data_IF_630566823177
#
_entry.id   IF_630566823177
#
_cell.length_a   1.000
_cell.length_b   1.000
_cell.length_c   1.000
_cell.angle_alpha   90.00
_cell.angle_beta   90.00
_cell.angle_gamma   90.00
#
_symmetry.space_group_name_H-M   'P 1'
#
loop_
_entity.id
_entity.type
_entity.pdbx_description
1 polymer ?
#
# COMPACT_ATOMS: atom_id res chain seq x y z
N UNK A 1 -28.05 82.53 21.03
CA UNK A 1 -26.74 81.93 20.49
C UNK A 1 -26.65 81.42 19.87
N UNK A 2 -26.07 81.24 18.25
CA UNK A 2 -25.70 81.31 16.91
C UNK A 2 -26.41 79.99 16.20
N UNK A 3 -27.36 80.14 15.48
CA UNK A 3 -26.62 80.08 14.24
C UNK A 3 -25.80 78.94 13.50
N UNK A 4 -26.37 78.20 12.60
CA UNK A 4 -27.08 78.57 10.92
C UNK A 4 -27.28 77.57 9.99
N UNK A 5 -28.20 77.50 9.29
CA UNK A 5 -29.11 76.40 8.25
C UNK A 5 -28.11 76.19 6.95
N UNK A 6 -28.08 75.45 6.43
CA UNK A 6 -28.16 75.28 4.82
C UNK A 6 -27.53 73.80 4.31
N UNK A 7 -28.42 73.47 3.27
CA UNK A 7 -29.14 72.34 2.55
C UNK A 7 -28.51 72.64 1.16
N UNK A 8 -28.66 71.82 -0.12
CA UNK A 8 -27.64 70.75 -0.31
C UNK A 8 -27.18 70.62 -1.77
N UNK A 9 -26.74 69.79 -2.58
CA UNK A 9 -26.11 69.54 -3.95
C UNK A 9 -25.98 68.36 -4.52
N UNK A 10 -26.97 68.48 -5.73
CA UNK A 10 -27.37 66.95 -6.79
C UNK A 10 -26.13 66.99 -7.64
N UNK A 11 -25.94 65.66 -8.05
CA UNK A 11 -25.39 65.13 -9.59
C UNK A 11 -24.74 65.69 -10.30
N UNK A 12 -24.49 65.08 -11.56
CA UNK A 12 -23.75 63.88 -12.02
C UNK A 12 -22.43 62.91 -12.45
N UNK A 13 -22.63 61.81 -12.87
CA UNK A 13 -20.96 61.22 -13.61
C UNK A 13 -20.63 61.36 -14.75
N UNK A 14 -19.57 60.69 -15.05
CA UNK A 14 -18.87 59.88 -15.94
C UNK A 14 -17.95 59.08 -16.28
N UNK A 15 -18.02 57.87 -16.66
CA UNK A 15 -17.05 56.75 -17.10
C UNK A 15 -16.07 57.33 -17.86
N UNK A 16 -14.58 56.65 -17.52
CA UNK A 16 -13.77 56.48 -18.82
C UNK A 16 -12.59 55.99 -17.53
N UNK A 17 -11.35 55.03 -17.71
CA UNK A 17 -10.83 54.63 -18.18
C UNK A 17 -9.86 53.25 -18.15
N UNK A 18 -9.80 52.01 -18.73
CA UNK A 18 -8.85 51.01 -18.23
C UNK A 18 -7.65 51.61 -18.73
N UNK A 19 -6.15 50.74 -18.21
CA UNK A 19 -5.04 50.49 -18.96
C UNK A 19 -5.23 49.34 -18.88
N UNK A 20 -5.03 48.75 -20.38
CA UNK A 20 -4.66 47.81 -20.62
C UNK A 20 -3.06 47.83 -21.33
N UNK A 21 -2.29 47.04 -20.75
CA UNK A 21 -0.99 46.53 -21.42
C UNK A 21 0.24 46.13 -20.52
N UNK A 22 0.81 44.81 -20.51
CA UNK A 22 1.30 44.07 -21.71
C UNK A 22 2.04 42.98 -21.22
N UNK A 23 1.63 41.67 -21.43
CA UNK A 23 2.13 40.04 -21.43
C UNK A 23 1.67 39.48 -22.41
N UNK A 24 2.35 39.82 -23.50
CA UNK A 24 1.98 38.39 -24.52
C UNK A 24 3.39 38.66 -25.07
N UNK A 25 3.93 37.52 -24.99
CA UNK A 25 4.98 36.88 -26.20
C UNK A 25 5.27 35.33 -25.93
N UNK A 26 4.79 34.36 -26.53
CA UNK A 26 5.11 32.99 -26.79
C UNK A 26 4.27 31.89 -26.09
N UNK A 27 3.15 31.38 -26.55
CA UNK A 27 3.19 30.06 -28.14
C UNK A 27 4.00 28.31 -27.35
N UNK A 28 3.64 27.83 -26.98
CA UNK A 28 2.47 27.41 -28.61
C UNK A 28 1.45 25.96 -27.52
N UNK A 29 0.21 25.95 -27.55
CA UNK A 29 -0.41 24.18 -27.60
C UNK A 29 -1.37 24.19 -28.27
N UNK A 30 -1.23 24.24 -29.44
CA UNK A 30 -2.57 23.67 -30.71
C UNK A 30 -3.06 22.21 -30.34
N UNK A 31 -4.48 23.26 -30.53
CA UNK A 31 -5.67 21.43 -30.36
C UNK A 31 -5.44 21.05 -31.26
N UNK A 32 -5.98 19.48 -31.53
CA UNK A 32 -7.01 18.67 -32.55
C UNK A 32 -7.08 17.44 -31.21
N UNK A 33 -8.35 17.42 -31.11
CA UNK A 33 -9.75 17.12 -31.63
C UNK A 33 -9.90 15.65 -32.07
N UNK A 34 -10.95 14.60 -31.75
CA UNK A 34 -12.10 13.76 -32.24
C UNK A 34 -11.80 12.43 -31.52
N UNK A 35 -12.56 12.00 -30.88
CA UNK A 35 -13.90 11.58 -30.90
C UNK A 35 -13.72 9.95 -31.30
N UNK A 36 -14.01 9.00 -30.23
CA UNK A 36 -14.89 7.84 -30.62
C UNK A 36 -15.92 7.23 -29.64
N UNK A 37 -17.28 7.14 -30.21
CA UNK A 37 -18.12 6.99 -29.13
C UNK A 37 -18.03 4.97 -28.95
N UNK A 38 -18.49 4.36 -28.51
CA UNK A 38 -19.17 3.29 -28.59
C UNK A 38 -19.98 3.56 -27.06
N UNK A 39 -21.70 3.38 -27.30
CA UNK A 39 -22.91 2.54 -26.97
C UNK A 39 -22.37 1.15 -26.48
N UNK A 40 -22.73 0.76 -25.58
CA UNK A 40 -23.58 -0.63 -25.12
C UNK A 40 -24.62 -0.26 -24.11
N UNK A 41 -25.74 -1.01 -24.51
CA UNK A 41 -27.03 -0.85 -23.93
C UNK A 41 -27.18 -1.42 -22.64
N UNK A 42 -28.29 -0.65 -22.14
CA UNK A 42 -28.77 -1.43 -20.85
C UNK A 42 -29.87 -2.41 -21.71
N UNK A 43 -29.57 -3.34 -21.12
CA UNK A 43 -31.18 -4.33 -20.82
C UNK A 43 -31.04 -4.48 -19.38
N UNK A 44 -32.31 -4.30 -18.90
CA UNK A 44 -32.93 -4.19 -17.36
C UNK A 44 -33.60 -5.73 -17.26
N UNK A 45 -33.32 -6.10 -16.02
CA UNK A 45 -34.49 -6.75 -15.66
C UNK A 45 -34.16 -7.45 -14.02
N UNK A 46 -34.06 -7.24 -13.26
CA UNK A 46 -35.15 -6.91 -11.78
C UNK A 46 -34.61 -8.38 -10.82
N UNK A 47 -34.19 -8.10 -9.77
CA UNK A 47 -34.39 -8.89 -8.38
C UNK A 47 -34.89 -9.65 -8.26
N UNK A 48 -34.74 -10.60 -7.48
CA UNK A 48 -35.01 -11.22 -5.86
C UNK A 48 -33.68 -11.98 -5.07
N UNK A 49 -33.24 -11.70 -4.03
CA UNK A 49 -33.51 -11.94 -2.82
C UNK A 49 -32.81 -13.13 -2.78
N UNK A 50 -32.28 -13.51 -0.90
CA UNK A 50 -32.07 -14.20 -0.12
C UNK A 50 -31.38 -14.89 0.22
N UNK A 51 -30.93 -16.05 0.61
CA UNK A 51 -29.87 -17.01 1.16
C UNK A 51 -28.66 -17.25 1.74
N UNK A 52 -28.11 -16.52 3.32
CA UNK A 52 -27.16 -16.97 3.36
C UNK A 52 -26.92 -18.52 3.91
N UNK A 53 -25.57 -19.39 3.63
CA UNK A 53 -25.58 -19.98 3.86
C UNK A 53 -24.37 -19.96 4.55
N UNK A 54 -24.31 -20.78 5.86
CA UNK A 54 -23.29 -20.89 7.13
C UNK A 54 -22.84 -22.26 6.35
N UNK A 55 -21.47 -22.25 6.62
CA UNK A 55 -20.35 -23.58 6.47
C UNK A 55 -20.27 -24.35 7.77
N UNK A 56 -21.26 -25.15 7.77
CA UNK A 56 -21.56 -25.90 8.98
C UNK A 56 -20.06 -27.62 8.67
N UNK A 57 -19.42 -27.66 9.58
CA UNK A 57 -18.23 -28.48 9.39
C UNK A 57 -19.41 -29.89 10.06
N UNK A 58 -19.64 -31.09 8.63
CA UNK A 58 -20.06 -32.02 9.00
C UNK A 58 -18.75 -33.05 8.70
N UNK A 59 -18.47 -34.32 9.61
CA UNK A 59 -18.11 -35.54 9.36
C UNK A 59 -18.43 -36.43 8.39
N UNK A 60 -17.08 -36.94 7.51
CA UNK A 60 -17.35 -37.91 6.41
C UNK A 60 -18.02 -39.09 7.24
N UNK A 61 -18.82 -40.00 6.42
CA UNK A 61 -18.71 -41.87 6.77
C UNK A 61 -18.05 -42.01 5.33
N UNK A 62 -17.68 -43.45 5.78
CA UNK A 62 -17.13 -44.22 5.14
C UNK A 62 -17.67 -44.63 3.29
N UNK A 63 -17.15 -45.07 2.49
CA UNK A 63 -17.48 -46.46 1.68
C UNK A 63 -18.41 -46.12 0.17
N UNK A 64 -17.26 -46.10 -0.70
CA UNK A 64 -17.91 -46.74 -1.78
C UNK A 64 -16.62 -46.50 -2.85
N UNK A 65 -16.39 -48.05 -4.15
CA UNK A 65 -15.11 -47.55 -4.52
C UNK A 65 -15.82 -46.97 -6.09
N UNK A 66 -14.75 -46.35 -6.84
CA UNK A 66 -14.81 -46.29 -8.09
C UNK A 66 -13.74 -46.15 -8.87
N UNK A 67 -13.35 -47.37 -9.68
CA UNK A 67 -11.90 -47.07 -10.73
C UNK A 67 -11.91 -46.37 -11.41
N UNK A 68 -10.53 -46.23 -11.47
CA UNK A 68 -10.17 -45.77 -12.64
C UNK A 68 -10.17 -43.94 -13.13
N UNK A 69 -8.61 -43.31 -12.82
CA UNK A 69 -7.87 -43.05 -13.62
C UNK A 69 -6.49 -42.35 -12.66
N UNK A 70 -5.49 -43.15 -12.86
CA UNK A 70 -4.20 -42.53 -12.21
C UNK A 70 -3.79 -41.57 -12.53
N UNK A 71 -4.57 -39.92 -11.89
CA UNK A 71 -3.87 -39.01 -11.75
C UNK A 71 -2.57 -39.25 -11.45
N UNK A 72 -1.68 -39.50 -12.27
CA UNK A 72 0.15 -39.09 -12.03
C UNK A 72 0.16 -37.57 -11.23
N UNK A 73 -0.63 -37.27 -10.08
CA UNK A 73 -0.04 -35.98 -9.40
C UNK A 73 1.48 -36.00 -9.01
N UNK A 74 1.86 -35.11 -10.19
CA UNK A 74 3.24 -34.92 -9.79
C UNK A 74 3.33 -33.64 -9.05
N UNK A 75 3.98 -34.68 -7.40
CA UNK A 75 4.63 -33.78 -6.40
C UNK A 75 5.60 -33.73 -6.31
N UNK A 76 6.20 -33.02 -7.44
CA UNK A 76 7.75 -32.39 -8.12
C UNK A 76 7.01 -31.27 -6.65
N UNK A 77 7.71 -30.70 -5.48
CA UNK A 77 7.57 -30.36 -4.54
C UNK A 77 8.12 -28.38 -5.31
N UNK A 78 7.23 -27.79 -5.17
CA UNK A 78 7.20 -26.35 -6.19
C UNK A 78 8.60 -25.90 -5.03
N UNK A 79 9.74 -25.11 -5.72
CA UNK A 79 10.92 -25.34 -5.57
C UNK A 79 10.35 -24.10 -4.07
N UNK A 80 11.20 -23.74 -3.52
CA UNK A 80 11.44 -23.36 -2.49
C UNK A 80 11.91 -21.33 -2.42
N UNK A 81 11.34 -20.60 -2.48
CA UNK A 81 11.91 -19.21 -2.21
C UNK A 81 12.22 -18.66 -0.80
N UNK A 82 13.55 -18.32 -0.84
CA UNK A 82 13.30 -16.99 0.33
C UNK A 82 13.73 -15.32 -0.49
N UNK A 83 12.67 -14.87 0.36
CA UNK A 83 12.95 -13.24 -0.20
C UNK A 83 13.53 -12.22 0.92
N UNK A 84 14.57 -11.69 0.76
CA UNK A 84 15.39 -10.70 1.03
C UNK A 84 15.78 -9.69 1.07
N UNK A 85 14.78 -8.22 1.86
CA UNK A 85 14.51 -7.00 1.63
C UNK A 85 15.48 -6.20 2.49
N UNK A 86 16.35 -5.67 1.61
CA UNK A 86 17.45 -4.26 2.22
C UNK A 86 16.34 -3.45 2.10
N UNK A 87 15.65 -3.01 3.59
CA UNK A 87 14.50 -2.31 3.24
C UNK A 87 15.46 -0.46 3.39
N UNK A 88 16.77 -0.31 4.07
CA UNK A 88 17.33 1.19 4.02
C UNK A 88 17.90 1.61 2.91
N UNK A 89 18.12 0.49 1.80
CA UNK A 89 18.51 0.96 0.10
C UNK A 89 17.21 1.14 -0.56
N UNK A 90 16.35 -0.33 -0.25
CA UNK A 90 14.81 -0.07 -1.33
C UNK A 90 13.54 0.37 -0.12
N UNK A 91 13.18 1.47 -0.05
CA UNK A 91 12.31 1.44 0.63
C UNK A 91 10.75 1.88 -0.14
N UNK A 92 9.72 1.37 -0.27
CA UNK A 92 8.44 1.71 -1.10
C UNK A 92 8.25 2.63 -0.78
N UNK A 93 9.30 4.45 -1.84
CA UNK A 93 8.86 5.45 -1.60
C UNK A 93 7.82 5.99 -2.75
N UNK A 94 7.21 5.46 -3.92
CA UNK A 94 6.32 5.69 -4.53
C UNK A 94 5.02 5.08 -4.59
N UNK A 95 4.91 4.13 -3.63
CA UNK A 95 3.70 3.59 -3.42
C UNK A 95 3.62 3.09 -2.59
N UNK A 96 2.42 2.65 -2.02
CA UNK A 96 1.78 1.98 -0.29
C UNK A 96 3.17 0.72 0.02
N UNK A 97 3.57 0.71 1.28
CA UNK A 97 4.15 -0.41 1.64
C UNK A 97 3.41 -1.97 1.16
N UNK A 98 2.66 -1.87 1.22
CA UNK A 98 1.54 -3.39 1.29
C UNK A 98 1.84 -3.63 0.33
N UNK A 99 1.14 -2.53 -0.49
CA UNK A 99 0.68 -3.05 -2.07
C UNK A 99 2.31 -3.62 -3.06
N UNK A 100 3.30 -2.94 -2.44
CA UNK A 100 5.01 -3.09 -3.26
C UNK A 100 5.14 -4.34 -2.53
N UNK A 101 5.07 -4.63 -1.43
CA UNK A 101 5.12 -5.86 -0.72
C UNK A 101 4.63 -7.25 -1.19
N UNK A 102 3.31 -6.84 -1.60
CA UNK A 102 2.32 -7.64 -2.00
C UNK A 102 3.47 -8.29 -3.90
N UNK A 103 3.15 -7.30 -4.75
CA UNK A 103 3.70 -7.56 -5.66
C UNK A 103 5.09 -7.93 -5.87
N UNK A 104 6.03 -7.59 -4.56
CA UNK A 104 7.51 -8.33 -4.83
C UNK A 104 7.40 -9.92 -4.81
N UNK A 105 6.18 -10.25 -3.37
CA UNK A 105 5.79 -11.68 -3.22
C UNK A 105 4.94 -12.37 -4.41
N UNK A 106 4.45 -11.77 -4.90
CA UNK A 106 3.93 -12.23 -6.37
C UNK A 106 5.01 -13.06 -7.39
N UNK A 107 6.19 -11.72 -7.97
CA UNK A 107 7.40 -12.01 -8.28
C UNK A 107 8.09 -13.44 -7.87
N UNK A 108 8.32 -13.03 -6.95
CA UNK A 108 9.10 -14.29 -5.94
C UNK A 108 8.11 -15.60 -6.21
N UNK A 109 7.07 -15.59 -5.98
CA UNK A 109 6.43 -16.75 -6.29
C UNK A 109 5.91 -17.58 -7.74
N UNK A 110 6.76 -16.85 -9.22
CA UNK A 110 6.79 -17.10 -10.09
C UNK A 110 7.87 -18.15 -10.24
N UNK A 111 9.06 -18.10 -8.99
CA UNK A 111 10.13 -18.94 -8.82
C UNK A 111 9.95 -20.12 -8.31
N UNK A 112 9.07 -19.88 -7.31
CA UNK A 112 8.51 -21.20 -6.29
C UNK A 112 7.61 -20.90 -4.94
N UNK A 113 7.39 -21.23 -4.26
CA UNK A 113 6.55 -21.26 -2.95
C UNK A 113 7.67 -20.02 -2.00
N UNK A 114 6.96 -19.42 -1.76
CA UNK A 114 7.80 -18.30 -0.95
C UNK A 114 7.46 -18.82 0.12
N UNK A 115 8.91 -19.57 1.22
CA UNK A 115 8.94 -19.93 2.14
C UNK A 115 9.22 -18.81 3.58
N UNK A 116 10.30 -18.01 3.58
CA UNK A 116 10.43 -16.91 3.96
C UNK A 116 10.50 -15.56 3.30
N UNK A 117 10.02 -14.37 3.61
CA UNK A 117 10.07 -13.03 3.55
C UNK A 117 10.52 -12.08 4.49
N UNK A 118 11.22 -11.68 4.87
CA UNK A 118 11.90 -11.35 5.63
C UNK A 118 12.59 -9.71 4.99
N UNK A 119 12.36 -8.76 5.99
CA UNK A 119 13.18 -7.42 5.51
C UNK A 119 13.94 -6.50 6.81
N UNK A 120 15.04 -6.17 6.26
CA UNK A 120 16.11 -5.59 7.46
C UNK A 120 16.18 -4.39 7.43
N UNK A 121 16.26 -3.46 8.73
CA UNK A 121 16.03 -1.76 8.30
C UNK A 121 16.41 -1.49 10.00
N UNK A 122 17.05 -0.32 9.60
CA UNK A 122 17.38 0.57 10.86
C UNK A 122 16.49 1.24 11.50
N UNK A 123 16.34 1.92 12.08
CA UNK A 123 15.79 2.30 13.20
C UNK A 123 15.35 4.16 12.33
N UNK A 124 16.28 4.00 11.70
CA UNK A 124 16.08 5.03 10.39
C UNK A 124 15.21 5.59 9.41
N UNK A 125 14.54 4.32 9.11
CA UNK A 125 14.17 3.79 7.65
C UNK A 125 12.75 4.03 7.86
N UNK A 126 12.33 3.45 9.50
CA UNK A 126 10.97 3.63 10.18
C UNK A 126 10.58 5.23 10.25
N UNK A 127 11.55 6.19 10.25
CA UNK A 127 11.04 6.61 11.09
C UNK A 127 10.76 8.28 9.78
N UNK A 128 11.44 7.94 8.86
CA UNK A 128 11.62 8.51 7.53
C UNK A 128 9.57 8.97 7.04
N UNK A 129 9.74 10.13 6.46
CA UNK A 129 8.14 10.10 6.26
C UNK A 129 8.40 10.44 4.77
N UNK A 130 8.17 9.60 3.37
CA UNK A 130 8.29 9.89 2.01
C UNK A 130 7.54 11.48 1.65
N UNK A 131 7.67 12.12 0.74
CA UNK A 131 7.09 13.88 0.38
C UNK A 131 5.67 13.20 0.13
N UNK A 132 5.28 12.20 -0.64
CA UNK A 132 4.02 12.27 -1.09
C UNK A 132 3.02 11.78 0.28
N UNK A 133 3.89 11.25 1.15
CA UNK A 133 2.81 11.20 2.85
C UNK A 133 2.74 12.76 3.43
N UNK A 134 3.88 13.75 3.18
CA UNK A 134 3.45 14.49 3.95
C UNK A 134 2.76 15.44 3.23
N UNK A 135 2.66 15.72 1.91
CA UNK A 135 1.91 16.04 0.74
C UNK A 135 0.02 15.99 1.64
N UNK A 136 0.03 14.74 1.49
CA UNK A 136 -1.19 14.30 2.01
C UNK A 136 -1.86 14.30 2.91
N UNK A 137 -0.81 14.26 3.86
CA UNK A 137 -1.34 15.08 5.47
C UNK A 137 -1.24 16.74 5.65
N UNK A 138 -0.54 17.09 4.70
CA UNK A 138 -0.75 18.29 4.87
C UNK A 138 -2.33 18.74 4.11
N UNK A 139 -2.87 18.11 2.61
CA UNK A 139 -4.10 18.21 2.36
C UNK A 139 -5.42 18.01 3.10
N UNK A 140 -4.97 16.62 3.84
CA UNK A 140 -6.27 16.44 4.95
C UNK A 140 -6.15 17.55 5.89
N UNK A 141 -4.93 18.15 6.63
CA UNK A 141 -5.46 18.97 7.58
C UNK A 141 -5.74 20.59 7.03
N UNK A 142 -5.73 21.05 6.09
CA UNK A 142 -6.39 21.89 5.05
C UNK A 142 -8.08 21.54 5.39
N UNK A 143 -8.17 20.42 4.53
CA UNK A 143 -9.53 19.83 4.48
C UNK A 143 -10.10 20.19 5.78
N UNK A 144 -9.35 19.33 7.20
CA UNK A 144 -10.24 19.37 8.03
C UNK A 144 -10.41 20.69 8.60
N UNK A 145 -9.35 21.41 8.02
CA UNK A 145 -9.60 23.21 9.05
C UNK A 145 -10.95 23.12 8.03
N UNK A 146 -11.41 23.27 7.09
CA UNK A 146 -12.65 23.94 6.13
C UNK A 146 -14.04 23.11 6.18
N UNK A 147 -13.77 21.93 6.31
CA UNK A 147 -15.31 20.95 7.32
C UNK A 147 -14.85 21.60 8.61
N UNK A 148 -14.67 21.80 9.28
CA UNK A 148 -14.87 22.61 10.68
C UNK A 148 -15.26 24.14 10.39
N UNK A 149 -14.87 24.37 9.37
CA UNK A 149 -15.44 25.94 9.01
C UNK A 149 -16.84 26.37 8.52
N UNK A 150 -16.90 24.96 8.31
CA UNK A 150 -18.34 24.62 7.19
C UNK A 150 -18.25 24.98 5.53
N UNK A 151 -17.11 25.71 5.45
CA UNK A 151 -16.54 26.13 4.47
C UNK A 151 -16.57 24.93 3.21
N UNK A 152 -16.58 23.61 3.67
CA UNK A 152 -16.39 22.26 2.67
C UNK A 152 -17.51 21.77 3.71
N UNK A 153 -18.55 21.19 2.64
CA UNK A 153 -19.56 20.31 3.00
C UNK A 153 -19.04 18.90 2.52
N UNK A 154 -19.58 17.88 3.49
CA UNK A 154 -19.00 16.76 3.42
C UNK A 154 -20.67 16.01 3.23
N UNK A 155 -20.61 15.43 2.00
CA UNK A 155 -21.69 14.67 1.50
C UNK A 155 -22.54 13.75 1.91
N UNK A 156 -21.54 12.84 2.78
CA UNK A 156 -21.65 11.66 3.42
C UNK A 156 -20.98 11.41 4.62
N UNK A 157 -21.61 11.36 6.04
CA UNK A 157 -20.93 10.98 7.23
C UNK A 157 -19.61 10.67 7.27
N UNK A 158 -18.80 10.55 8.00
CA UNK A 158 -17.77 9.79 8.28
C UNK A 158 -18.32 8.51 9.38
N UNK A 159 -18.07 7.58 8.93
CA UNK A 159 -18.56 6.23 10.17
C UNK A 159 -17.19 5.62 10.74
N UNK A 160 -17.10 5.54 11.74
CA UNK A 160 -16.50 4.69 12.82
C UNK A 160 -16.76 2.97 12.17
N UNK A 161 -15.82 2.56 11.63
CA UNK A 161 -15.75 1.01 11.09
C UNK A 161 -16.02 0.44 12.68
N UNK A 162 -15.82 0.69 13.72
CA UNK A 162 -15.62 -0.01 14.94
C UNK A 162 -16.92 0.05 15.71
N UNK A 163 -17.48 0.90 15.68
CA UNK A 163 -18.89 1.09 16.50
C UNK A 163 -20.29 1.53 15.60
N UNK A 164 -20.28 2.13 14.36
CA UNK A 164 -20.94 2.48 13.14
C UNK A 164 -21.37 3.94 13.71
N UNK A 165 -20.63 4.34 15.05
CA UNK A 165 -20.96 6.19 14.77
C UNK A 165 -21.00 6.92 13.18
N UNK A 166 -21.64 7.98 12.96
CA UNK A 166 -21.29 8.55 12.27
C UNK A 166 -21.05 10.21 12.67
N UNK A 167 -20.26 10.63 12.05
CA UNK A 167 -19.46 11.66 12.77
C UNK A 167 -19.51 12.79 11.29
N UNK A 168 -19.87 14.55 11.58
CA UNK A 168 -19.88 15.05 10.59
C UNK A 168 -18.66 15.64 9.62
N UNK A 169 -18.26 15.56 10.30
CA UNK A 169 -16.18 15.77 10.21
C UNK A 169 -15.74 14.84 10.48
N UNK A 170 -14.65 15.07 9.43
CA UNK A 170 -13.24 14.15 9.98
C UNK A 170 -12.21 14.09 11.20
N UNK A 171 -12.31 14.99 11.76
CA UNK A 171 -11.96 15.57 13.29
C UNK A 171 -12.45 15.30 14.23
N UNK A 172 -14.51 15.16 13.85
CA UNK A 172 -15.20 14.41 14.66
C UNK A 172 -14.91 12.85 14.96
N UNK A 173 -15.02 12.52 14.03
CA UNK A 173 -13.99 10.81 14.36
C UNK A 173 -12.81 10.60 14.43
N UNK A 174 -12.16 11.45 14.55
CA UNK A 174 -10.55 11.13 14.92
C UNK A 174 -10.69 11.14 16.55
N UNK A 175 -11.53 12.45 16.83
CA UNK A 175 -11.79 12.61 17.90
C UNK A 175 -12.83 11.71 19.18
N UNK A 176 -13.94 11.18 18.22
CA UNK A 176 -14.37 9.88 18.69
C UNK A 176 -13.61 8.44 18.60
N UNK A 177 -12.75 8.90 18.03
CA UNK A 177 -12.12 7.15 17.69
C UNK A 177 -11.19 7.47 19.23
N UNK A 178 -10.57 8.29 19.43
CA UNK A 178 -9.58 8.71 20.40
C UNK A 178 -10.23 8.10 22.26
N UNK A 179 -11.18 9.11 21.80
CA UNK A 179 -11.68 9.10 22.96
C UNK A 179 -12.64 7.74 23.56
N UNK A 180 -13.46 6.90 22.99
CA UNK A 180 -13.92 5.90 22.97
C UNK A 180 -13.23 4.71 22.86
N UNK A 181 -12.57 4.18 21.58
CA UNK A 181 -11.83 2.86 20.97
C UNK A 181 -10.24 2.99 21.96
N UNK A 182 -9.39 4.02 21.58
CA UNK A 182 -8.03 4.08 21.85
C UNK A 182 -8.01 3.81 23.35
N UNK A 183 -9.23 4.84 24.41
CA UNK A 183 -8.93 4.75 25.47
C UNK A 183 -9.59 3.36 26.58
N UNK A 184 -10.60 2.64 25.58
CA UNK A 184 -11.20 1.34 25.77
C UNK A 184 -9.82 0.49 25.72
N UNK A 185 -8.95 0.27 24.70
CA UNK A 185 -8.09 -0.84 24.12
C UNK A 185 -6.77 -0.22 25.38
N UNK A 186 -6.66 1.19 25.51
CA UNK A 186 -5.73 1.14 26.60
C UNK A 186 -5.91 0.25 28.01
N UNK A 187 -7.04 1.06 28.49
CA UNK A 187 -7.66 0.19 29.65
C UNK A 187 -7.52 -1.13 29.55
N UNK A 188 -8.26 -1.81 28.35
CA UNK A 188 -7.69 -3.44 28.19
C UNK A 188 -6.29 -4.23 28.55
N UNK A 189 -5.63 -3.29 27.65
CA UNK A 189 -4.44 -3.92 27.68
C UNK A 189 -3.56 -4.00 28.87
N UNK A 190 -3.91 -2.61 29.68
CA UNK A 190 -3.42 -2.33 31.17
C UNK A 190 -4.20 -3.40 32.34
N UNK A 191 -5.31 -3.31 32.11
CA UNK A 191 -5.54 -4.76 32.92
C UNK A 191 -5.07 -6.47 32.20
N UNK A 192 -4.55 -6.67 31.10
CA UNK A 192 -3.82 -7.78 30.81
C UNK A 192 -2.60 -7.60 31.74
N UNK A 193 -2.05 -6.72 31.89
CA UNK A 193 -0.86 -6.44 33.08
C UNK A 193 -0.68 -6.64 33.88
N UNK A 194 -1.68 -7.09 34.63
CA UNK A 194 -2.04 -7.43 35.93
C UNK A 194 -2.80 -8.47 35.87
N UNK A 195 -2.93 -9.56 35.04
CA UNK A 195 -3.42 -10.76 35.12
C UNK A 195 -1.81 -11.47 34.87
N UNK A 196 -2.05 -12.83 35.30
CA UNK A 196 -1.08 -13.61 35.47
C UNK A 196 -1.25 -15.44 35.14
N UNK A 197 -0.84 -16.00 34.48
CA UNK A 197 -0.77 -17.49 34.19
C UNK A 197 -2.53 -17.91 33.45
N UNK A 198 -3.04 -18.64 33.80
CA UNK A 198 -3.88 -19.09 32.74
C UNK A 198 -5.48 -18.15 32.65
N UNK A 199 -5.48 -16.95 33.22
CA UNK A 199 -6.67 -16.11 33.43
C UNK A 199 -6.26 -15.01 32.57
N UNK A 200 -4.45 -14.77 32.49
CA UNK A 200 -4.03 -13.69 31.17
C UNK A 200 -4.01 -14.35 29.70
N UNK A 201 -3.74 -16.10 29.51
CA UNK A 201 -3.99 -16.67 28.55
C UNK A 201 -5.44 -16.66 28.12
N UNK A 202 -6.05 -16.44 28.77
CA UNK A 202 -7.80 -16.78 28.67
C UNK A 202 -7.89 -14.90 27.85
N UNK A 203 -7.56 -14.12 28.66
CA UNK A 203 -7.73 -12.67 28.48
C UNK A 203 -7.73 -12.22 27.17
N UNK A 204 -6.17 -13.03 26.73
CA UNK A 204 -5.27 -11.96 25.92
C UNK A 204 -5.75 -13.46 24.31
N UNK A 205 -6.49 -14.15 24.48
CA UNK A 205 -7.09 -14.91 23.29
C UNK A 205 -8.91 -14.16 23.39
N UNK A 206 -9.17 -13.94 24.06
CA UNK A 206 -10.18 -13.01 24.36
C UNK A 206 -10.40 -11.37 23.47
N UNK A 207 -9.41 -11.19 24.17
CA UNK A 207 -8.72 -9.87 22.83
C UNK A 207 -7.93 -9.81 21.52
N UNK A 208 -7.84 -10.86 21.09
CA UNK A 208 -7.25 -11.40 19.84
C UNK A 208 -8.17 -10.59 18.45
N UNK A 209 -9.20 -10.83 18.29
CA UNK A 209 -10.14 -10.54 17.79
C UNK A 209 -10.62 -9.59 17.80
N UNK A 210 -10.90 -8.99 18.62
CA UNK A 210 -10.92 -7.50 19.22
C UNK A 210 -9.74 -6.58 18.85
N UNK A 211 -8.53 -6.73 18.90
CA UNK A 211 -7.43 -6.05 18.61
C UNK A 211 -7.16 -6.59 16.83
N UNK A 212 -7.33 -7.33 16.58
CA UNK A 212 -7.30 -7.09 14.87
C UNK A 212 -8.87 -6.48 14.42
N UNK A 213 -9.84 -5.97 15.13
CA UNK A 213 -10.93 -4.94 14.53
C UNK A 213 -10.54 -3.63 14.73
N UNK A 214 -9.88 -3.31 15.75
CA UNK A 214 -9.37 -2.38 16.10
C UNK A 214 -8.26 -1.77 15.23
N UNK A 215 -6.96 -2.72 15.16
CA UNK A 215 -5.89 -2.77 14.12
C UNK A 215 -6.48 -2.03 12.94
N UNK A 216 -7.69 -2.82 12.76
CA UNK A 216 -7.87 -2.64 10.94
C UNK A 216 -8.61 -1.15 10.84
N UNK A 217 -9.39 -0.43 11.44
CA UNK A 217 -10.18 0.86 11.58
C UNK A 217 -9.20 1.55 12.06
N UNK A 218 -8.63 1.72 12.76
CA UNK A 218 -7.41 2.95 13.53
C UNK A 218 -6.27 3.21 12.58
N UNK A 219 -5.64 2.21 11.57
CA UNK A 219 -5.46 2.55 9.86
C UNK A 219 -5.76 3.93 9.10
N UNK A 220 -7.10 3.84 9.53
CA UNK A 220 -7.81 4.38 8.35
C UNK A 220 -7.82 5.92 9.36
N UNK A 221 -7.91 5.74 10.15
CA UNK A 221 -8.54 7.07 11.45
C UNK A 221 -6.91 7.63 12.10
N UNK A 222 -6.52 7.01 12.54
CA UNK A 222 -4.81 7.29 13.32
C UNK A 222 -4.34 7.71 12.33
N UNK A 223 -3.28 8.47 12.07
CA UNK A 223 -2.29 8.71 11.80
C UNK A 223 -0.99 8.40 12.60
N UNK A 224 -0.07 7.49 12.46
CA UNK A 224 1.01 7.07 12.96
C UNK A 224 1.79 8.31 13.73
N UNK A 225 2.25 7.84 14.86
CA UNK A 225 3.18 8.86 15.53
C UNK A 225 3.99 9.12 15.46
N UNK A 226 5.05 8.20 14.41
CA UNK A 226 6.37 8.13 13.80
C UNK A 226 6.13 7.53 12.70
N UNK A 227 7.02 8.14 11.65
CA UNK A 227 7.06 7.32 10.14
C UNK A 227 5.70 7.69 9.26
N UNK A 228 5.32 6.50 8.78
CA UNK A 228 4.38 6.60 7.82
C UNK A 228 3.81 5.28 7.81
N UNK A 229 3.79 4.25 8.90
CA UNK A 229 3.65 2.96 9.19
C UNK A 229 4.24 1.78 8.39
N UNK A 230 5.11 2.03 8.03
CA UNK A 230 5.97 1.06 7.19
C UNK A 230 6.12 -0.43 7.38
N UNK A 231 6.43 -0.34 8.43
CA UNK A 231 6.83 -1.63 9.74
C UNK A 231 5.05 -2.30 9.72
N UNK A 232 4.45 -2.09 10.05
CA UNK A 232 2.89 -2.35 10.41
C UNK A 232 2.95 -2.76 9.00
N UNK A 233 2.23 -2.17 7.57
CA UNK A 233 2.30 -2.36 6.68
C UNK A 233 2.88 -3.28 5.84
N UNK A 234 4.28 -3.54 5.45
CA UNK A 234 4.99 -4.91 5.54
C UNK A 234 4.61 -5.79 6.17
N UNK A 235 4.32 -6.35 7.91
CA UNK A 235 3.83 -7.12 8.56
C UNK A 235 2.70 -7.59 8.23
N UNK A 236 1.94 -6.86 7.53
CA UNK A 236 0.40 -6.76 6.95
C UNK A 236 0.45 -7.64 5.69
N UNK A 237 1.54 -7.43 5.19
CA UNK A 237 1.89 -7.93 3.68
C UNK A 237 2.50 -9.64 3.87
N UNK A 238 2.70 -9.73 5.22
CA UNK A 238 3.54 -10.92 5.79
C UNK A 238 4.42 -11.22 5.57
N UNK A 239 5.57 -10.36 5.39
CA UNK A 239 6.98 -9.79 5.68
C UNK A 239 7.49 -9.61 6.90
N UNK A 240 8.11 -10.38 7.69
CA UNK A 240 8.83 -10.60 8.90
C UNK A 240 9.88 -9.28 8.57
N UNK A 241 9.58 -8.22 9.10
CA UNK A 241 10.10 -7.01 9.70
C UNK A 241 11.44 -7.01 10.96
N UNK A 242 12.11 -7.15 10.68
CA UNK A 242 12.94 -6.83 11.40
C UNK A 242 14.08 -5.73 11.78
N UNK A 243 14.02 -5.14 13.01
CA UNK A 243 14.64 -3.69 13.42
C UNK A 243 16.60 -4.13 13.70
N UNK A 244 17.13 -3.38 13.18
CA UNK A 244 18.90 -3.23 13.77
C UNK A 244 19.01 -2.16 13.94
N UNK A 245 20.12 -2.36 15.25
CA UNK A 245 20.85 -0.93 15.77
C UNK A 245 21.39 0.05 14.56
N UNK A 246 21.51 0.89 14.97
CA UNK A 246 22.06 2.13 13.93
C UNK A 246 22.83 2.36 13.63
N UNK A 247 24.02 0.95 13.49
CA UNK A 247 25.41 1.32 12.84
C UNK A 247 25.57 1.05 11.54
N UNK A 248 26.42 1.73 11.29
CA UNK A 248 26.51 1.61 9.42
C UNK A 248 26.85 -0.36 9.16
N UNK A 249 26.23 -0.87 8.02
CA UNK A 249 26.08 -1.91 7.77
C UNK A 249 25.57 -3.29 8.45
N UNK A 250 24.46 -2.78 9.78
CA UNK A 250 24.47 -3.99 10.55
C UNK A 250 23.03 -4.42 9.79
N UNK A 251 22.35 -3.98 9.13
CA UNK A 251 21.26 -4.29 8.26
C UNK A 251 21.61 -5.33 7.31
N UNK A 252 22.74 -5.44 6.63
CA UNK A 252 23.48 -5.98 5.60
C UNK A 252 24.23 -7.35 6.00
N UNK A 253 24.82 -7.52 7.41
CA UNK A 253 25.63 -8.38 7.70
C UNK A 253 24.83 -9.41 8.32
N UNK A 254 23.39 -8.40 8.88
CA UNK A 254 21.94 -9.47 9.16
C UNK A 254 21.61 -10.52 8.48
N UNK A 255 21.19 -9.41 6.95
CA UNK A 255 20.75 -10.04 6.20
C UNK A 255 21.28 -11.39 5.49
N UNK A 256 22.42 -10.75 5.11
CA UNK A 256 23.78 -11.83 4.91
C UNK A 256 23.28 -13.29 5.61
N UNK A 257 23.54 -13.21 6.84
CA UNK A 257 23.58 -13.95 8.20
C UNK A 257 22.05 -14.56 7.92
N UNK A 258 21.23 -13.64 7.39
CA UNK A 258 19.86 -14.97 7.45
C UNK A 258 20.08 -15.60 6.19
N UNK A 259 20.01 -14.78 5.07
CA UNK A 259 20.48 -15.84 3.68
C UNK A 259 21.26 -17.26 3.95
N UNK A 260 22.55 -16.91 4.57
CA UNK A 260 23.54 -18.01 4.74
C UNK A 260 22.37 -19.38 5.81
N UNK A 261 21.68 -18.66 6.33
CA UNK A 261 20.63 -19.91 7.47
C UNK A 261 19.88 -20.90 6.22
N UNK A 262 18.97 -19.45 5.65
CA UNK A 262 18.45 -19.75 4.57
C UNK A 262 18.07 -20.98 3.56
N UNK A 263 19.81 -20.83 2.85
CA UNK A 263 20.31 -21.71 2.30
C UNK A 263 20.80 -23.10 2.74
N UNK A 264 21.31 -22.98 3.98
CA UNK A 264 21.59 -24.04 4.63
C UNK A 264 20.29 -24.97 5.37
N UNK A 265 19.00 -24.72 5.33
CA UNK A 265 17.74 -24.89 5.55
C UNK A 265 17.38 -25.15 4.31
N UNK A 266 17.74 -25.91 3.08
CA UNK A 266 17.38 -26.18 1.63
C UNK A 266 16.72 -25.33 0.94
N UNK A 267 16.80 -23.60 1.18
CA UNK A 267 16.03 -22.58 0.04
C UNK A 267 16.84 -23.23 -1.31
N UNK A 268 15.82 -23.32 -2.44
CA UNK A 268 16.41 -23.82 -3.79
C UNK A 268 16.42 -22.03 -4.61
N UNK A 269 15.92 -20.97 -4.46
CA UNK A 269 15.62 -19.76 -5.22
C UNK A 269 16.14 -18.74 -3.84
N UNK A 270 17.28 -17.26 -4.12
CA UNK A 270 17.19 -16.39 -3.51
C UNK A 270 16.13 -15.10 -4.48
N UNK A 271 15.78 -14.59 -3.57
CA UNK A 271 14.93 -13.30 -4.20
C UNK A 271 15.46 -12.52 -3.36
N UNK A 272 16.87 -11.48 -3.91
CA UNK A 272 17.04 -9.89 -3.03
C UNK A 272 16.67 -8.65 -3.37
N UNK A 273 16.26 -8.12 -2.46
CA UNK A 273 15.76 -6.58 -3.34
C UNK A 273 17.01 -5.87 -2.46
N UNK A 274 17.56 -5.14 -3.23
CA UNK A 274 19.27 -4.51 -2.84
C UNK A 274 19.46 -3.68 -4.00
N UNK A 275 20.70 -2.91 -3.68
CA UNK A 275 21.62 -2.48 -4.99
C UNK A 275 23.22 -2.85 -4.75
N UNK A 276 22.93 -2.96 -3.25
CA UNK A 276 24.43 -3.31 -2.57
C UNK A 276 25.17 -4.20 -3.22
N UNK A 277 26.50 -3.51 -3.90
CA UNK A 277 27.59 -4.52 -4.08
C UNK A 277 28.03 -5.84 -3.33
N UNK A 278 27.61 -5.45 -1.35
CA UNK A 278 28.49 -5.68 -0.52
C UNK A 278 27.32 -7.55 -0.37
N UNK A 279 26.50 -7.31 -1.26
CA UNK A 279 26.19 -8.98 -1.40
C UNK A 279 26.56 -9.45 -2.79
N UNK A 280 27.10 -9.23 -3.51
CA UNK A 280 28.14 -10.01 -4.51
C UNK A 280 28.78 -11.19 -3.41
N UNK A 281 29.69 -11.32 -2.89
CA UNK A 281 30.06 -12.45 -2.36
C UNK A 281 29.61 -13.60 -2.11
N UNK A 282 27.89 -13.13 -1.24
CA UNK A 282 26.74 -14.26 -1.26
C UNK A 282 26.07 -14.78 -1.97
N UNK A 283 26.32 -13.87 -2.85
CA UNK A 283 24.75 -14.55 -4.15
C UNK A 283 26.21 -15.36 -5.07
N UNK A 284 27.28 -15.37 -4.82
CA UNK A 284 28.08 -16.16 -5.35
C UNK A 284 28.49 -17.71 -5.10
N UNK A 285 28.00 -17.46 -3.68
CA UNK A 285 28.85 -18.50 -2.63
C UNK A 285 26.76 -19.17 -2.58
N UNK A 286 25.47 -18.80 -3.03
CA UNK A 286 24.75 -19.68 -3.38
C UNK A 286 24.71 -19.97 -5.01
N UNK A 287 25.05 -18.72 -6.49
CA UNK A 287 24.88 -19.94 -7.63
C UNK A 287 26.27 -21.16 -7.22
N UNK A 288 27.23 -21.06 -6.12
CA UNK A 288 27.86 -22.63 -6.64
C UNK A 288 27.52 -23.33 -5.86
N UNK A 289 26.24 -23.19 -4.90
CA UNK A 289 25.65 -24.05 -4.58
C UNK A 289 24.50 -24.85 -5.22
N UNK A 290 23.81 -24.20 -6.74
CA UNK A 290 23.22 -24.54 -7.68
C UNK A 290 22.37 -23.54 -7.35
N UNK A 291 22.26 -22.91 -6.81
CA UNK A 291 20.62 -21.62 -6.09
C UNK A 291 20.21 -21.03 -7.54
N UNK A 292 19.31 -21.06 -7.49
CA UNK A 292 18.66 -19.83 -8.32
C UNK A 292 18.67 -18.34 -7.90
N UNK A 293 18.81 -17.35 -8.82
CA UNK A 293 19.24 -15.87 -8.00
C UNK A 293 18.42 -15.11 -8.73
N UNK A 294 17.68 -14.69 -7.84
CA UNK A 294 16.77 -13.37 -8.37
C UNK A 294 17.55 -12.02 -7.62
N UNK A 295 17.46 -10.56 -8.51
CA UNK A 295 17.86 -9.43 -7.99
C UNK A 295 17.11 -9.10 -7.96
N UNK A 296 16.16 -8.04 -7.19
CA UNK A 296 15.65 -6.71 -7.94
C UNK A 296 16.13 -5.51 -7.41
N UNK A 297 16.00 -4.92 -8.41
CA UNK A 297 17.40 -3.28 -7.58
C UNK A 297 17.54 -2.45 -9.38
N UNK A 298 17.88 -1.68 -8.94
CA UNK A 298 18.18 -0.40 -10.19
C UNK A 298 19.41 -0.20 -10.56
N UNK A 299 20.50 -0.95 -10.30
CA UNK A 299 22.17 -0.95 -10.28
C UNK A 299 22.31 -2.45 -10.74
N UNK A 300 23.71 -2.09 -11.92
CA UNK A 300 23.57 -3.35 -12.70
C UNK A 300 25.00 -4.14 -11.86
N UNK A 301 24.91 -3.88 -11.08
CA UNK A 301 26.52 -4.39 -10.20
C UNK A 301 25.79 -6.32 -9.87
N UNK A 302 24.69 -6.33 -9.25
CA UNK A 302 24.29 -7.50 -8.40
C UNK A 302 23.56 -8.42 -9.53
N UNK A 303 23.27 -7.40 -11.20
CA UNK A 303 22.62 -8.44 -12.19
C UNK A 303 23.64 -9.58 -12.40
N UNK A 304 24.61 -8.79 -12.35
CA UNK A 304 26.04 -9.54 -13.47
C UNK A 304 26.04 -11.52 -12.59
N UNK A 305 25.38 -11.63 -11.59
CA UNK A 305 25.49 -12.95 -10.97
C UNK A 305 24.23 -13.49 -10.68
N UNK A 306 23.02 -12.64 -10.97
CA UNK A 306 21.90 -12.97 -11.00
C UNK A 306 21.73 -13.82 -12.28
N UNK A 307 20.53 -14.74 -11.83
CA UNK A 307 19.58 -15.49 -13.17
C UNK A 307 18.87 -14.46 -13.76
N UNK A 308 18.08 -13.79 -12.55
CA UNK A 308 17.12 -12.95 -13.40
C UNK A 308 17.36 -11.44 -12.47
N UNK A 309 16.88 -10.40 -13.35
CA UNK A 309 17.40 -8.91 -12.83
C UNK A 309 15.64 -8.25 -12.70
N UNK A 310 15.25 -7.70 -12.06
CA UNK A 310 14.14 -6.87 -12.18
C UNK A 310 14.70 -5.43 -11.49
N UNK A 311 13.99 -4.38 -12.12
CA UNK A 311 14.01 -2.80 -11.83
C UNK A 311 12.87 -2.99 -10.51
N UNK A 312 13.49 -2.45 -9.15
CA UNK A 312 12.22 -2.07 -8.20
C UNK A 312 11.05 -1.33 -8.22
N UNK A 313 11.47 0.04 -9.19
CA UNK A 313 10.53 0.71 -9.78
C UNK A 313 8.86 -0.24 -10.60
N UNK A 314 9.63 -0.79 -11.57
CA UNK A 314 8.61 -1.53 -12.14
C UNK A 314 8.15 -2.82 -10.88
N UNK A 315 8.65 -3.45 -10.71
CA UNK A 315 7.91 -4.45 -9.57
C UNK A 315 7.01 -3.76 -8.59
N UNK A 316 7.25 -2.88 -7.67
CA UNK A 316 6.65 -2.05 -6.96
C UNK A 316 5.43 -1.17 -7.95
N UNK A 317 5.53 -0.84 -8.83
CA UNK A 317 4.74 -0.36 -10.50
C UNK A 317 3.81 -1.20 -10.41
N UNK A 318 3.98 -2.29 -10.12
CA UNK A 318 2.91 -3.26 -10.95
C UNK A 318 2.99 -3.65 -12.48
N UNK A 319 4.17 -2.85 -13.12
CA UNK A 319 4.64 -3.02 -14.50
C UNK A 319 5.76 -3.34 -14.67
N UNK A 320 5.61 -5.08 -14.72
CA UNK A 320 6.59 -5.90 -14.55
C UNK A 320 5.80 -7.25 -15.73
N UNK A 321 7.11 -7.86 -16.12
CA UNK A 321 6.32 -9.09 -16.99
C UNK A 321 7.42 -10.02 -16.93
N UNK A 322 7.19 -11.16 -16.49
CA UNK A 322 8.02 -12.16 -16.32
C UNK A 322 8.54 -12.87 -17.75
N UNK A 323 7.43 -12.78 -18.47
CA UNK A 323 7.80 -13.50 -20.02
C UNK A 323 9.49 -12.61 -20.67
N UNK A 324 9.19 -11.25 -20.17
CA UNK A 324 10.33 -9.97 -21.05
C UNK A 324 11.54 -10.75 -20.26
N UNK A 325 11.63 -10.76 -19.49
CA UNK A 325 12.21 -11.07 -18.52
C UNK A 325 13.36 -12.53 -19.02
N UNK A 326 12.53 -13.51 -19.42
CA UNK A 326 12.75 -14.43 -19.75
C UNK A 326 13.64 -14.67 -21.12
N UNK A 327 13.65 -13.42 -22.01
CA UNK A 327 13.82 -13.53 -23.42
C UNK A 327 15.48 -12.77 -23.42
N UNK A 328 16.06 -12.53 -22.16
CA UNK A 328 17.30 -12.22 -22.32
C UNK A 328 18.43 -13.44 -22.43
N UNK A 329 17.82 -14.59 -22.15
CA UNK A 329 18.63 -16.12 -22.37
C UNK A 329 18.70 -16.41 -23.98
N UNK A 330 17.73 -15.87 -24.75
CA UNK A 330 17.83 -15.79 -26.10
C UNK A 330 17.37 -15.02 -26.66
N UNK A 331 18.76 -14.21 -27.34
CA UNK A 331 18.11 -12.64 -27.73
C UNK A 331 17.25 -12.63 -28.79
N UNK A 332 16.29 -12.07 -28.28
CA UNK A 332 15.70 -11.17 -29.41
C UNK A 332 14.93 -10.15 -28.45
N UNK A 333 14.77 -8.88 -28.96
CA UNK A 333 13.90 -7.91 -28.47
C UNK A 333 12.74 -8.26 -29.03
N UNK A 334 11.36 -8.04 -28.38
CA UNK A 334 10.00 -7.51 -28.76
C UNK A 334 9.74 -6.25 -27.62
N UNK A 335 9.19 -5.28 -28.39
CA UNK A 335 9.27 -4.18 -28.15
C UNK A 335 7.30 -4.45 -28.44
N UNK A 336 6.50 -4.27 -26.95
CA UNK A 336 5.24 -3.67 -26.62
C UNK A 336 4.60 -4.90 -26.51
N UNK A 337 3.85 -4.48 -25.59
CA UNK A 337 2.92 -5.36 -25.12
C UNK A 337 1.89 -4.63 -23.66
N UNK A 338 0.46 -4.56 -23.83
CA UNK A 338 -0.07 -3.30 -22.44
C UNK A 338 0.09 -4.25 -21.27
N UNK A 339 0.01 -3.45 -20.78
CA UNK A 339 -0.10 -3.71 -19.10
C UNK A 339 -1.31 -4.37 -18.96
N UNK A 340 -1.04 -5.74 -17.52
CA UNK A 340 -1.87 -6.03 -17.15
C UNK A 340 -2.71 -5.34 -16.01
N UNK A 341 -3.65 -5.11 -16.64
CA UNK A 341 -4.76 -4.21 -15.28
C UNK A 341 -4.65 -4.73 -14.25
N UNK A 342 -4.59 -5.06 -13.42
CA UNK A 342 -5.06 -5.17 -11.98
C UNK A 342 -6.18 -4.26 -11.61
N UNK A 343 -7.47 -4.20 -11.99
CA UNK A 343 -8.45 -3.61 -11.64
C UNK A 343 -7.77 -3.33 -9.94
N UNK A 344 -7.22 -2.55 -9.44
CA UNK A 344 -7.23 -2.04 -7.93
C UNK A 344 -9.15 -1.26 -7.74
N UNK A 345 -9.45 -1.78 -7.05
CA UNK A 345 -10.40 -1.03 -6.59
C UNK A 345 -10.25 0.34 -5.94
N UNK A 346 -9.62 0.77 -6.01
CA UNK A 346 -9.86 2.22 -5.12
C UNK A 346 -10.67 2.94 -5.77
N UNK A 347 -11.60 2.66 -3.84
CA UNK A 347 -12.60 3.38 -3.38
C UNK A 347 -11.99 4.68 -3.57
N UNK A 348 -11.75 5.72 -4.36
CA UNK A 348 -12.00 7.08 -4.23
C UNK A 348 -13.65 7.18 -4.23
N UNK A 349 -13.93 8.19 -3.21
CA UNK A 349 -15.25 8.82 -3.20
C UNK A 349 -15.06 10.02 -4.46
N UNK A 350 -15.49 10.05 -5.63
CA UNK A 350 -15.58 10.49 -6.72
C UNK A 350 -16.18 11.95 -6.10
N UNK A 351 -15.68 13.13 -6.16
CA UNK A 351 -16.04 14.45 -5.78
C UNK A 351 -16.28 14.67 -7.20
N UNK A 352 -17.81 14.95 -7.67
CA UNK A 352 -18.06 15.90 -8.98
C UNK A 352 -17.84 17.59 -8.85
N UNK A 353 -17.51 18.34 -9.02
CA UNK A 353 -17.71 19.69 -9.76
C UNK A 353 -18.62 19.71 -10.48
N UNK A 354 -19.73 20.14 -9.95
CA UNK A 354 -20.38 21.00 -11.38
C UNK A 354 -20.74 22.02 -10.70
N UNK A 355 -19.87 22.89 -11.88
CA UNK A 355 -20.18 24.36 -12.00
C UNK A 355 -21.51 24.58 -12.77
N UNK A 356 -22.61 24.86 -11.88
CA UNK A 356 -23.56 25.65 -12.21
C UNK A 356 -23.26 26.82 -12.42
N UNK A 357 -23.19 27.19 -13.94
CA UNK A 357 -23.70 28.89 -14.13
C UNK A 357 -24.77 29.13 -14.65
N UNK A 358 -25.62 29.79 -13.57
CA UNK A 358 -27.02 30.58 -14.23
C UNK A 358 -26.41 32.24 -13.28
#
# INVERSE_FOLDING_TARGET
MSGAAFAPGICPVPLSSFPTENWDRHCTLKRFEKRFILACTTTSLRRACSGGHYWNYAHRPFGSEVEGISEEQDYSGRRTVGVFWDLDNKPPVLVPPFDAAMRLRSLASEFGEVVDMVAYANKNAFTYVPPWVKEQRQERRLLDQLEVRGLVKVERPYICRLCGRMCKTNVALRRHFKQMHERERERKLAYLKTLRGKRRAKFLSDLAEQEIKYKAAARRVLVPKSGYGLGSELRRAGVDVRTVESKPQAADEALKKHIANCMNKGVECICLLSDDSDFLGILKTAKSKGLKVVVVGDTFTLEKVADFSFSWQDVASGIYVYDVYRSRDRGRFMTGVEPISFEARVDHPKCWMVIERT
#
